data_IF_193808592118
#
_entry.id   IF_193808592118
#
_cell.length_a   1.000
_cell.length_b   1.000
_cell.length_c   1.000
_cell.angle_alpha   90.00
_cell.angle_beta   90.00
_cell.angle_gamma   90.00
#
_symmetry.space_group_name_H-M   'P 1'
#
loop_
_entity.id
_entity.type
_entity.pdbx_description
1 polymer ?
#
# COMPACT_ATOMS: atom_id res chain seq x y z
N UNK A 1 -11.76 -13.42 -34.20
CA UNK A 1 -12.01 -13.28 -33.94
C UNK A 1 -11.08 -13.58 -33.42
N UNK A 2 -11.60 -13.18 -33.33
CA UNK A 2 -10.59 -13.39 -32.68
C UNK A 2 -10.36 -12.91 -32.05
N UNK A 3 -10.73 -12.53 -32.57
CA UNK A 3 -10.41 -12.68 -31.74
C UNK A 3 -10.08 -12.40 -30.98
N UNK A 4 -10.43 -12.04 -31.19
CA UNK A 4 -9.98 -11.66 -30.56
C UNK A 4 -9.56 -11.16 -29.88
N UNK A 5 -10.63 -11.11 -30.16
CA UNK A 5 -10.41 -10.74 -28.91
C UNK A 5 -10.17 -11.08 -28.57
N UNK A 6 -10.17 -11.04 -28.66
CA UNK A 6 -10.02 -11.36 -27.69
C UNK A 6 -9.55 -11.18 -27.25
N UNK A 7 -10.09 -10.90 -27.32
CA UNK A 7 -9.12 -11.20 -26.77
C UNK A 7 -8.85 -10.88 -25.93
N UNK A 8 -9.35 -10.50 -26.56
CA UNK A 8 -9.02 -10.20 -25.20
C UNK A 8 -8.72 -10.07 -24.63
N UNK A 9 -9.13 -9.93 -24.88
CA UNK A 9 -8.96 -10.19 -23.64
C UNK A 9 -8.72 -10.31 -22.66
N UNK A 10 -8.90 -10.51 -22.77
CA UNK A 10 -9.21 -11.11 -22.10
C UNK A 10 -8.24 -11.30 -21.26
N UNK A 11 -8.95 -11.34 -21.43
CA UNK A 11 -8.43 -12.18 -20.80
C UNK A 11 -8.01 -12.11 -20.19
N UNK A 12 -7.79 -12.19 -20.06
CA UNK A 12 -7.67 -12.58 -19.83
C UNK A 12 -7.15 -12.81 -18.50
N UNK A 13 -7.18 -13.25 -18.51
CA UNK A 13 -7.27 -13.07 -17.48
C UNK A 13 -7.26 -13.58 -16.63
N UNK A 14 -6.53 -13.87 -16.13
CA UNK A 14 -6.86 -15.05 -15.19
C UNK A 14 -5.99 -14.93 -14.28
N UNK A 15 -4.53 -15.11 -14.72
CA UNK A 15 -3.33 -15.06 -13.39
C UNK A 15 -2.91 -13.81 -13.00
N UNK A 16 -3.37 -13.22 -14.00
CA UNK A 16 -2.79 -11.66 -13.61
C UNK A 16 -3.76 -10.89 -12.16
N UNK A 17 -4.68 -11.33 -12.40
CA UNK A 17 -5.66 -11.18 -11.04
C UNK A 17 -5.09 -11.18 -9.69
N UNK A 18 -3.94 -12.31 -9.60
CA UNK A 18 -3.05 -12.92 -8.86
C UNK A 18 -2.03 -11.72 -8.66
N UNK A 19 -1.73 -11.20 -9.40
CA UNK A 19 -0.40 -10.24 -9.66
C UNK A 19 -1.14 -9.20 -8.87
N UNK A 20 -1.94 -8.93 -9.34
CA UNK A 20 -2.86 -7.09 -9.02
C UNK A 20 -2.85 -7.57 -7.72
N UNK A 21 -3.17 -8.61 -6.88
CA UNK A 21 -3.02 -8.41 -5.47
C UNK A 21 -2.15 -8.34 -4.61
N UNK A 22 -1.09 -8.16 -5.43
CA UNK A 22 0.39 -8.42 -4.60
C UNK A 22 0.42 -6.78 -4.10
N UNK A 23 0.62 -6.23 -3.24
CA UNK A 23 0.63 -5.27 -2.54
C UNK A 23 2.22 -5.18 -1.71
N UNK A 24 2.83 -4.06 -2.39
CA UNK A 24 4.41 -4.13 -1.45
C UNK A 24 4.60 -2.95 -0.67
N UNK A 25 4.07 -1.54 -0.91
CA UNK A 25 3.88 -0.76 -0.15
C UNK A 25 2.56 -0.16 0.48
N UNK A 26 2.53 0.73 1.18
CA UNK A 26 1.23 0.88 1.34
C UNK A 26 0.39 2.17 0.33
N UNK A 27 1.10 2.29 -0.74
CA UNK A 27 0.75 3.62 -1.80
C UNK A 27 -0.32 2.61 -2.22
N UNK A 28 0.02 1.36 -2.94
CA UNK A 28 -0.45 0.27 -3.01
C UNK A 28 -2.06 -0.05 -2.67
N UNK A 29 -2.18 -0.07 -1.67
CA UNK A 29 -3.01 -0.81 -0.62
C UNK A 29 -3.98 0.09 -1.11
N UNK A 30 -5.38 -0.81 -0.33
CA UNK A 30 -6.82 -0.71 -0.76
C UNK A 30 -7.32 -0.13 0.44
N UNK A 31 -8.35 0.58 0.56
CA UNK A 31 -8.75 1.61 1.38
C UNK A 31 -9.83 0.66 2.18
N UNK A 32 -9.66 0.83 3.36
CA UNK A 32 -10.17 -0.44 4.50
C UNK A 32 -9.76 -1.87 4.71
N UNK A 33 -8.54 -1.63 4.55
CA UNK A 33 -7.93 -3.12 4.36
C UNK A 33 -6.80 -3.02 5.71
N UNK A 34 -6.01 -4.06 6.13
CA UNK A 34 -5.17 -3.92 7.26
C UNK A 34 -4.29 -4.87 6.42
N UNK A 35 -2.89 -4.08 6.76
CA UNK A 35 -1.55 -4.67 6.38
C UNK A 35 -0.64 -4.34 7.41
N UNK A 36 0.42 -5.60 7.17
CA UNK A 36 1.48 -5.60 8.40
C UNK A 36 2.72 -4.69 7.54
N UNK A 37 3.28 -4.05 8.01
CA UNK A 37 4.52 -3.02 8.05
C UNK A 37 5.54 -4.23 8.02
N UNK A 38 6.37 -4.47 6.87
CA UNK A 38 7.76 -4.96 6.71
C UNK A 38 9.03 -4.70 6.92
N UNK A 39 8.42 -3.12 7.04
CA UNK A 39 10.01 -2.35 6.91
C UNK A 39 9.79 -0.96 6.62
N UNK A 40 10.78 -0.09 6.37
CA UNK A 40 10.42 1.18 5.90
C UNK A 40 11.83 1.65 4.94
N UNK A 41 11.53 1.59 3.44
CA UNK A 41 12.80 1.99 2.13
C UNK A 41 12.41 3.63 2.23
N UNK A 42 13.41 3.61 2.60
CA UNK A 42 13.80 5.77 2.14
C UNK A 42 15.51 5.74 2.28
N UNK A 43 15.41 6.89 1.31
CA UNK A 43 16.76 7.26 1.56
C UNK A 43 16.92 8.50 1.99
N UNK A 44 15.88 8.84 3.20
CA UNK A 44 15.78 9.90 3.28
C UNK A 44 15.96 9.77 5.15
N UNK A 45 16.71 10.15 6.19
CA UNK A 45 16.68 9.86 7.23
C UNK A 45 15.69 10.30 8.23
N UNK A 46 15.48 11.59 7.82
CA UNK A 46 13.90 12.31 8.33
C UNK A 46 12.87 12.00 8.44
N UNK A 47 12.54 11.57 7.25
CA UNK A 47 11.52 10.54 6.32
C UNK A 47 11.32 9.22 7.56
N UNK A 48 12.57 8.59 7.27
CA UNK A 48 12.32 7.44 8.59
C UNK A 48 12.10 7.88 10.12
N UNK A 49 12.63 8.51 10.31
CA UNK A 49 12.57 9.04 12.05
C UNK A 49 11.16 9.50 12.08
N UNK A 50 10.69 10.45 11.16
CA UNK A 50 9.12 10.62 11.10
C UNK A 50 7.93 9.87 10.93
N UNK A 51 8.15 8.53 10.09
CA UNK A 51 7.30 7.95 10.02
C UNK A 51 7.74 6.29 11.48
N UNK A 52 9.28 6.29 12.15
CA UNK A 52 9.11 5.64 13.31
C UNK A 52 8.34 6.45 14.70
N UNK A 53 8.14 7.62 14.61
CA UNK A 53 7.45 8.56 15.54
C UNK A 53 6.17 8.21 15.43
N UNK A 54 5.22 8.04 14.14
CA UNK A 54 3.93 7.81 13.98
C UNK A 54 3.89 6.28 14.71
N UNK A 55 4.78 5.35 14.61
CA UNK A 55 4.60 3.87 15.29
C UNK A 55 4.88 2.70 13.96
N UNK A 56 5.53 3.11 12.71
CA UNK A 56 5.57 2.64 11.86
C UNK A 56 6.85 1.46 11.48
N UNK A 57 6.62 0.35 12.53
CA UNK A 57 7.91 -0.35 13.16
C UNK A 57 7.39 -1.75 11.86
N UNK A 58 8.62 -2.56 11.88
CA UNK A 58 8.52 -3.80 11.68
C UNK A 58 7.20 -4.43 12.79
N UNK A 59 6.56 -5.02 11.37
CA UNK A 59 5.68 -6.06 12.27
C UNK A 59 3.99 -5.38 13.03
N UNK A 60 4.18 -4.08 12.56
CA UNK A 60 2.77 -3.18 13.04
C UNK A 60 2.29 -3.44 12.62
N UNK A 61 0.41 -2.93 12.29
CA UNK A 61 -0.61 -3.23 11.76
C UNK A 61 -0.87 -2.03 10.94
N UNK A 62 -1.08 -1.64 10.07
CA UNK A 62 -1.69 -0.25 9.44
C UNK A 62 -2.58 -0.70 9.02
N UNK A 63 -3.69 0.13 8.71
CA UNK A 63 -4.92 0.41 7.91
C UNK A 63 -5.01 1.53 7.02
N UNK A 64 -5.38 1.21 5.92
CA UNK A 64 -5.42 2.45 5.24
C UNK A 64 -6.72 3.25 5.13
N UNK A 65 -7.06 4.36 5.65
CA UNK A 65 -8.38 4.62 6.13
C UNK A 65 -9.16 5.40 4.54
N UNK A 66 -8.64 6.18 4.00
CA UNK A 66 -8.96 6.96 3.00
C UNK A 66 -7.46 7.17 1.87
N UNK A 67 -8.32 7.35 0.82
CA UNK A 67 -7.28 8.05 -0.06
C UNK A 67 -7.83 9.51 -1.02
N UNK A 68 -7.48 10.63 -0.76
CA UNK A 68 -8.03 11.86 -1.16
C UNK A 68 -7.13 12.71 -2.16
N UNK A 69 -6.70 12.17 -3.15
CA UNK A 69 -6.04 12.18 -4.29
C UNK A 69 -4.22 12.13 -4.20
N UNK A 70 -3.49 12.79 -3.59
CA UNK A 70 -2.39 12.11 -3.22
C UNK A 70 -2.07 12.42 -1.73
N UNK A 71 -3.24 12.58 -0.85
CA UNK A 71 -3.29 12.11 0.48
C UNK A 71 -3.81 11.02 0.97
N UNK A 72 -3.01 10.54 1.29
CA UNK A 72 -3.25 8.60 2.31
C UNK A 72 -3.49 8.71 4.03
N UNK A 73 -5.44 8.83 4.07
CA UNK A 73 -5.18 8.83 5.65
C UNK A 73 -4.64 7.47 6.41
N UNK A 74 -4.03 7.35 7.19
CA UNK A 74 -3.46 5.51 7.97
C UNK A 74 -4.00 6.09 9.20
N UNK A 75 -3.93 4.32 9.60
CA UNK A 75 -4.44 4.73 10.96
C UNK A 75 -3.76 3.57 11.49
N UNK A 76 -2.72 4.05 12.54
CA UNK A 76 -1.85 2.88 13.09
C UNK A 76 -1.99 2.84 14.53
N UNK A 77 -1.84 1.78 15.46
CA UNK A 77 -2.72 1.52 16.74
C UNK A 77 -3.80 2.34 16.80
N UNK A 78 -3.84 3.77 17.67
CA UNK A 78 -4.81 4.61 18.07
C UNK A 78 -4.67 6.10 17.27
N UNK A 79 -3.44 5.83 16.53
CA UNK A 79 -3.26 7.05 15.98
C UNK A 79 -3.86 7.23 14.45
N UNK A 80 -4.36 8.24 14.43
CA UNK A 80 -4.77 8.86 12.40
C UNK A 80 -4.03 9.99 12.14
N UNK A 81 -3.43 9.55 10.72
CA UNK A 81 -2.35 10.31 10.37
C UNK A 81 -2.62 10.79 8.86
N UNK A 82 -2.66 11.55 8.01
CA UNK A 82 -2.41 12.13 6.69
C UNK A 82 -0.79 12.07 5.69
N UNK A 83 -0.91 11.48 5.28
CA UNK A 83 1.00 11.40 4.83
C UNK A 83 0.55 11.52 2.87
N UNK A 84 1.28 11.78 2.30
CA UNK A 84 1.46 12.11 1.27
C UNK A 84 2.01 10.65 0.12
N UNK A 85 1.48 10.34 -0.83
CA UNK A 85 1.83 9.40 -1.66
C UNK A 85 3.01 8.97 -1.34
N UNK A 86 3.97 9.76 -1.78
CA UNK A 86 5.38 9.37 -1.72
C UNK A 86 6.03 9.06 -0.14
N UNK A 87 5.77 9.28 0.77
CA UNK A 87 5.50 8.74 2.49
C UNK A 87 5.28 7.19 2.54
N UNK A 88 3.93 7.39 2.14
CA UNK A 88 3.17 6.14 1.69
C UNK A 88 3.96 4.88 0.84
N UNK A 89 4.87 4.89 0.15
CA UNK A 89 5.39 4.53 -1.09
C UNK A 89 6.24 3.53 0.10
N UNK A 90 7.03 4.51 0.44
CA UNK A 90 8.38 4.38 1.58
C UNK A 90 7.72 2.71 2.36
N UNK A 91 6.56 3.03 3.16
CA UNK A 91 6.48 2.28 3.57
C UNK A 91 5.62 0.66 3.28
N UNK A 92 7.22 -0.40 3.64
CA UNK A 92 6.94 -1.29 3.07
C UNK A 92 5.80 -2.31 3.98
N UNK A 93 4.83 -3.18 3.23
CA UNK A 93 3.88 -3.70 3.72
C UNK A 93 4.29 -5.23 3.50
N UNK A 94 3.01 -5.83 3.58
CA UNK A 94 2.57 -7.32 3.06
C UNK A 94 1.25 -7.41 3.66
N UNK A 95 0.15 -8.38 2.96
CA UNK A 95 -1.05 -8.64 3.34
C UNK A 95 -1.29 -9.64 4.34
N UNK A 96 -1.91 -9.55 5.18
CA UNK A 96 -2.47 -10.20 6.35
C UNK A 96 -2.90 -11.48 6.37
#
# INVERSE_FOLDING_TARGET
MEGILSRMFFSRSKGKEKTSSIVENLSQGKINKEYIITGIKSNDEEMEKFLFSLGCYEGEVVTLVSILGDTYEIKIKDGRYSIDKQIAAAIRVKNI
#
